data_IF_782464553810
#
_entry.id   IF_782464553810
#
_cell.length_a   1.000
_cell.length_b   1.000
_cell.length_c   1.000
_cell.angle_alpha   90.00
_cell.angle_beta   90.00
_cell.angle_gamma   90.00
#
_symmetry.space_group_name_H-M   'P 1'
#
loop_
_entity.id
_entity.type
_entity.pdbx_description
1 polymer ?
#
# COMPACT_ATOMS: atom_id res chain seq x y z
N UNK A 1 -17.66 20.66 11.20
CA UNK A 1 -16.47 20.01 10.96
C UNK A 1 -16.12 19.78 9.53
N UNK A 2 -14.95 20.70 9.30
CA UNK A 2 -14.48 20.71 8.19
C UNK A 2 -13.34 19.73 8.14
N UNK A 3 -13.42 18.67 7.17
CA UNK A 3 -12.29 17.06 7.10
C UNK A 3 -10.92 17.97 6.94
N UNK A 4 -9.72 17.63 7.09
CA UNK A 4 -8.30 18.05 6.84
C UNK A 4 -8.34 17.60 6.23
N UNK A 5 -7.89 18.04 4.53
CA UNK A 5 -6.97 17.28 3.46
C UNK A 5 -6.15 16.26 3.76
N UNK A 6 -6.88 15.18 3.64
CA UNK A 6 -4.89 13.76 3.77
C UNK A 6 -3.91 14.38 3.03
N UNK A 7 -3.50 14.63 3.27
CA UNK A 7 -1.75 14.72 2.78
C UNK A 7 -1.14 13.59 2.42
N UNK A 8 -1.71 12.44 0.73
CA UNK A 8 -1.74 11.35 0.59
C UNK A 8 -0.24 12.22 -0.19
N UNK A 9 1.00 12.02 0.00
CA UNK A 9 2.27 12.20 -0.94
C UNK A 9 1.93 11.22 -1.69
N UNK A 10 1.70 12.05 -2.94
CA UNK A 10 1.09 11.31 -3.89
C UNK A 10 1.90 10.70 -4.93
N UNK A 11 2.31 9.23 -5.35
CA UNK A 11 3.42 8.82 -5.94
C UNK A 11 3.75 9.25 -7.08
N UNK A 12 4.59 9.97 -7.50
CA UNK A 12 4.83 10.86 -8.83
C UNK A 12 5.87 9.92 -9.51
N UNK A 13 5.79 9.60 -10.87
CA UNK A 13 6.79 8.46 -11.72
C UNK A 13 7.63 10.01 -12.78
N UNK A 14 8.16 10.32 -12.30
CA UNK A 14 9.07 10.70 -13.26
C UNK A 14 9.32 10.08 -14.62
N UNK A 15 9.38 10.82 -16.36
CA UNK A 15 9.34 10.08 -17.29
C UNK A 15 10.55 11.58 -17.56
N UNK A 16 11.24 11.28 -18.55
CA UNK A 16 11.95 11.83 -19.33
C UNK A 16 11.97 11.76 -20.95
N UNK A 17 11.74 12.51 -21.39
CA UNK A 17 11.82 12.69 -23.39
C UNK A 17 13.04 12.75 -23.79
N UNK A 18 13.70 11.51 -23.70
CA UNK A 18 15.19 11.65 -24.50
C UNK A 18 15.48 12.13 -25.45
N UNK A 19 14.37 11.74 -26.69
CA UNK A 19 14.64 12.64 -28.04
C UNK A 19 14.67 13.84 -27.90
N UNK A 20 13.54 14.09 -27.72
CA UNK A 20 13.30 15.59 -27.92
C UNK A 20 14.39 16.26 -26.74
N UNK A 21 14.63 16.02 -25.59
CA UNK A 21 15.78 16.62 -24.90
C UNK A 21 16.84 16.97 -25.68
N UNK A 22 17.62 15.90 -26.65
CA UNK A 22 18.92 15.25 -27.11
C UNK A 22 18.58 16.47 -28.46
N UNK A 23 17.86 16.68 -29.04
CA UNK A 23 16.88 17.62 -30.00
C UNK A 23 17.23 19.05 -29.66
N UNK A 24 16.87 19.33 -28.33
CA UNK A 24 16.84 21.11 -27.74
C UNK A 24 18.23 21.39 -27.26
N UNK A 25 19.12 19.99 -26.73
CA UNK A 25 19.93 20.10 -26.40
C UNK A 25 21.14 20.77 -27.45
N UNK A 26 20.94 20.05 -28.44
CA UNK A 26 21.86 19.74 -30.20
C UNK A 26 21.90 21.59 -30.50
N UNK A 27 20.74 21.95 -30.07
CA UNK A 27 20.58 23.37 -30.79
C UNK A 27 20.65 24.79 -29.53
N UNK A 28 21.25 24.30 -28.68
CA UNK A 28 21.71 24.85 -27.73
C UNK A 28 23.02 24.61 -28.31
N UNK A 29 23.39 26.47 -28.53
CA UNK A 29 25.19 27.33 -29.01
C UNK A 29 25.91 27.00 -27.39
N UNK A 30 26.61 26.34 -27.24
CA UNK A 30 27.77 26.05 -25.83
C UNK A 30 29.13 27.23 -26.12
N UNK A 31 28.76 28.23 -26.90
CA UNK A 31 29.81 29.01 -27.52
C UNK A 31 30.18 29.84 -25.85
N UNK A 32 29.74 29.71 -24.78
CA UNK A 32 30.30 30.44 -23.63
C UNK A 32 31.39 29.87 -22.78
N UNK A 33 31.79 28.44 -22.71
CA UNK A 33 32.30 27.23 -22.15
C UNK A 33 33.69 27.79 -21.90
N UNK A 34 34.48 28.37 -22.52
CA UNK A 34 36.06 28.40 -22.88
C UNK A 34 36.19 29.58 -21.75
N UNK A 35 35.63 30.43 -21.22
CA UNK A 35 35.38 32.11 -20.72
C UNK A 35 35.23 32.05 -19.28
N UNK A 36 35.10 31.13 -18.78
CA UNK A 36 34.28 31.00 -17.08
C UNK A 36 35.96 31.83 -16.32
N UNK A 37 35.88 32.57 -15.89
CA UNK A 37 36.23 32.93 -14.87
C UNK A 37 36.45 32.11 -13.34
N UNK A 38 35.32 31.52 -12.51
CA UNK A 38 35.24 30.94 -11.30
C UNK A 38 34.19 29.86 -12.11
N UNK A 39 33.46 28.81 -10.95
CA UNK A 39 32.96 27.86 -11.04
C UNK A 39 31.26 28.08 -10.75
N UNK A 40 31.26 29.48 -9.94
CA UNK A 40 29.92 29.81 -10.04
C UNK A 40 29.41 30.90 -10.80
N UNK A 41 30.00 31.50 -11.66
CA UNK A 41 29.65 32.09 -13.15
C UNK A 41 29.48 30.81 -13.88
N UNK A 42 30.35 29.70 -14.16
CA UNK A 42 29.43 28.50 -14.76
C UNK A 42 28.23 27.82 -14.29
N UNK A 43 27.75 28.12 -12.88
CA UNK A 43 26.44 27.42 -12.52
C UNK A 43 25.48 28.72 -12.72
N UNK A 44 25.89 29.79 -13.07
CA UNK A 44 25.09 30.92 -13.39
C UNK A 44 24.63 30.60 -15.09
N UNK A 45 25.01 29.89 -15.84
CA UNK A 45 24.64 29.37 -17.35
C UNK A 45 24.41 27.76 -17.51
N UNK A 46 24.19 27.45 -16.33
CA UNK A 46 23.41 26.36 -16.59
C UNK A 46 21.87 26.21 -16.47
N UNK A 47 21.43 27.00 -15.91
CA UNK A 47 19.69 27.06 -15.81
C UNK A 47 19.10 26.91 -16.59
N UNK A 48 19.65 27.39 -18.09
CA UNK A 48 19.13 26.88 -19.73
C UNK A 48 19.34 25.14 -19.81
N UNK A 49 20.37 24.65 -19.56
CA UNK A 49 20.18 23.21 -19.52
C UNK A 49 19.00 22.91 -18.84
N UNK A 50 18.97 23.53 -17.73
CA UNK A 50 17.76 22.77 -16.41
C UNK A 50 16.32 22.83 -16.71
N UNK A 51 15.90 24.26 -17.58
CA UNK A 51 14.83 24.61 -18.12
C UNK A 51 14.33 23.65 -19.10
N UNK A 52 15.78 23.34 -19.98
CA UNK A 52 15.69 22.34 -21.49
C UNK A 52 15.29 20.79 -20.58
N UNK A 53 15.64 20.21 -19.66
CA UNK A 53 14.98 18.93 -18.89
C UNK A 53 13.96 18.85 -17.96
N UNK A 54 13.51 20.81 -17.71
CA UNK A 54 12.01 20.43 -16.82
C UNK A 54 11.00 20.26 -18.13
N UNK A 55 10.85 21.12 -19.26
CA UNK A 55 10.38 21.15 -20.47
C UNK A 55 10.19 19.68 -20.97
N UNK A 56 11.41 19.17 -21.57
CA UNK A 56 11.10 17.50 -21.58
C UNK A 56 10.79 16.67 -20.23
N UNK A 57 10.46 17.17 -19.22
CA UNK A 57 10.32 16.12 -17.59
C UNK A 57 8.23 15.57 -17.93
N UNK A 58 8.02 14.89 -17.93
CA UNK A 58 6.42 14.90 -17.60
C UNK A 58 6.64 14.33 -16.19
N UNK A 59 5.88 14.78 -15.03
CA UNK A 59 5.67 14.15 -13.76
C UNK A 59 4.24 13.52 -13.87
N UNK A 60 3.79 12.11 -13.69
CA UNK A 60 2.43 11.58 -13.91
C UNK A 60 2.10 10.93 -12.51
N UNK A 61 1.41 11.27 -12.18
CA UNK A 61 0.16 10.88 -10.91
C UNK A 61 0.37 9.18 -11.39
N UNK A 62 0.59 8.52 -10.30
CA UNK A 62 0.30 6.53 -10.49
C UNK A 62 -0.86 6.72 -9.28
N UNK A 63 -1.84 5.94 -10.33
CA UNK A 63 -3.35 5.86 -9.92
C UNK A 63 -3.46 4.81 -9.18
N UNK A 64 -4.22 4.64 -7.75
CA UNK A 64 -3.62 3.57 -6.87
C UNK A 64 -3.90 2.36 -7.37
N UNK A 65 -4.76 2.07 -8.37
CA UNK A 65 -4.66 0.56 -8.81
C UNK A 65 -3.87 -0.11 -9.75
N UNK A 66 -2.65 0.85 -10.06
CA UNK A 66 -1.62 0.70 -10.86
C UNK A 66 -0.17 0.94 -9.87
N UNK A 67 -0.42 1.15 -8.93
CA UNK A 67 0.60 1.19 -7.87
C UNK A 67 1.41 0.23 -7.61
N UNK A 68 2.70 -0.66 -8.04
CA UNK A 68 3.31 -2.25 -6.86
C UNK A 68 2.87 -2.33 -6.13
N UNK A 69 2.03 -3.50 -5.37
CA UNK A 69 2.19 -4.04 -4.16
C UNK A 69 3.15 -4.60 -3.59
N UNK A 70 3.36 -4.40 -2.43
CA UNK A 70 4.48 -5.02 -1.62
C UNK A 70 4.55 -6.58 -2.15
N UNK A 71 5.48 -7.51 -2.14
CA UNK A 71 5.61 -8.82 -2.36
C UNK A 71 4.83 -9.65 -1.79
N UNK A 72 4.81 -9.66 -0.36
CA UNK A 72 4.00 -10.44 0.34
C UNK A 72 2.40 -9.75 0.27
N UNK A 73 1.90 -9.23 -0.10
CA UNK A 73 1.18 -8.77 -0.47
C UNK A 73 0.04 -9.27 -2.12
N UNK A 74 -0.38 -10.67 -1.36
CA UNK A 74 -0.72 -11.92 -2.63
C UNK A 74 -2.33 -11.25 -3.33
N UNK A 75 -2.77 -11.31 -4.40
CA UNK A 75 -4.28 -10.99 -5.52
C UNK A 75 -5.00 -11.56 -4.47
N UNK A 76 -4.83 -12.65 -3.88
CA UNK A 76 -5.90 -13.75 -3.21
C UNK A 76 -6.27 -12.83 -1.64
N UNK A 77 -4.95 -12.07 -1.00
CA UNK A 77 -5.45 -11.88 0.32
C UNK A 77 -6.30 -9.96 0.13
N UNK A 78 -5.70 -9.81 -1.40
CA UNK A 78 -6.76 -8.95 -1.16
C UNK A 78 -8.32 -8.43 -1.88
N UNK A 79 -8.02 -9.74 -2.72
CA UNK A 79 -9.71 -10.08 -2.80
C UNK A 79 -10.89 -10.82 -1.48
N UNK A 80 -10.20 -11.18 -0.42
CA UNK A 80 -10.71 -11.74 0.48
C UNK A 80 -10.99 -10.53 1.14
N UNK A 81 -9.79 -9.41 1.08
CA UNK A 81 -9.97 -7.76 2.21
C UNK A 81 -11.90 -7.28 2.14
N UNK A 82 -11.65 -7.42 0.45
CA UNK A 82 -12.25 -6.82 -0.59
C UNK A 82 -13.96 -7.51 -0.20
N UNK A 83 -14.06 -8.96 -0.40
CA UNK A 83 -14.95 -9.81 -0.17
C UNK A 83 -15.98 -9.22 1.14
N UNK A 84 -15.18 -9.07 2.57
CA UNK A 84 -15.28 -8.74 3.69
C UNK A 84 -15.67 -7.94 3.62
N UNK A 85 -15.58 -6.77 3.21
CA UNK A 85 -15.67 -5.70 3.29
C UNK A 85 -16.93 -4.91 2.95
N UNK A 86 -17.14 -5.84 1.83
CA UNK A 86 -18.65 -5.57 0.96
C UNK A 86 -19.66 -6.59 1.66
N UNK A 87 -19.05 -7.82 2.29
CA UNK A 87 -20.32 -8.53 3.19
C UNK A 87 -20.59 -7.56 4.44
N UNK A 88 -19.66 -6.71 5.39
CA UNK A 88 -20.02 -5.84 6.33
C UNK A 88 -20.98 -4.77 5.49
N UNK A 89 -20.70 -4.08 5.06
CA UNK A 89 -21.50 -3.37 3.85
C UNK A 89 -22.95 -3.69 3.52
N UNK A 90 -23.00 -5.12 3.41
CA UNK A 90 -24.17 -5.96 3.21
C UNK A 90 -24.70 -6.21 4.13
N UNK A 91 -24.36 -6.81 5.24
CA UNK A 91 -25.20 -6.69 6.58
C UNK A 91 -25.42 -5.53 7.69
N UNK A 92 -24.73 -4.51 7.25
CA UNK A 92 -24.83 -3.35 7.34
C UNK A 92 -26.22 -2.61 7.39
N UNK A 93 -26.52 -2.62 6.06
CA UNK A 93 -27.37 -2.33 5.02
C UNK A 93 -28.69 -3.34 5.60
N UNK A 94 -28.80 -4.57 5.89
CA UNK A 94 -29.84 -5.42 5.95
C UNK A 94 -29.71 -6.10 7.55
N UNK A 95 -29.69 -5.31 8.69
CA UNK A 95 -29.66 -5.64 9.91
C UNK A 95 -30.33 -6.93 10.53
N UNK A 96 -31.57 -7.33 9.71
CA UNK A 96 -32.64 -7.84 9.58
C UNK A 96 -32.25 -9.29 8.83
N UNK A 97 -31.62 -9.17 8.16
CA UNK A 97 -31.39 -10.32 7.27
C UNK A 97 -30.14 -11.14 8.01
N UNK A 98 -31.05 -12.92 8.77
CA UNK A 98 -29.79 -13.50 9.58
C UNK A 98 -29.39 -14.76 8.93
N UNK A 99 -29.52 -15.14 7.48
CA UNK A 99 -28.67 -15.34 6.63
C UNK A 99 -27.46 -14.84 5.46
N UNK A 100 -27.40 -13.59 5.62
CA UNK A 100 -26.59 -12.30 5.37
C UNK A 100 -25.29 -12.52 6.58
N UNK A 101 -25.88 -12.12 7.91
CA UNK A 101 -25.46 -11.85 9.30
C UNK A 101 -24.44 -13.35 9.50
N UNK A 102 -25.45 -14.55 8.62
CA UNK A 102 -24.42 -15.80 8.83
C UNK A 102 -23.49 -16.21 7.98
N UNK A 103 -23.42 -15.95 7.07
CA UNK A 103 -22.68 -15.89 5.87
C UNK A 103 -21.55 -15.26 5.93
N UNK A 104 -21.42 -14.00 6.54
CA UNK A 104 -20.54 -12.92 6.93
C UNK A 104 -20.06 -13.57 8.44
N UNK A 105 -19.88 -14.11 8.90
CA UNK A 105 -19.59 -14.26 10.60
C UNK A 105 -18.93 -16.18 9.84
N UNK A 106 -19.38 -17.04 9.17
CA UNK A 106 -18.82 -17.86 8.93
C UNK A 106 -17.26 -18.39 8.75
N UNK A 107 -16.66 -17.44 7.82
CA UNK A 107 -15.22 -17.51 8.08
C UNK A 107 -14.44 -17.73 9.97
N UNK A 108 -14.72 -16.55 9.87
CA UNK A 108 -14.41 -16.37 11.49
C UNK A 108 -14.86 -17.57 12.24
N UNK A 109 -16.10 -18.20 12.45
CA UNK A 109 -16.66 -19.27 13.15
C UNK A 109 -15.55 -20.95 12.40
N UNK A 110 -15.31 -21.23 10.95
CA UNK A 110 -14.68 -21.85 10.74
C UNK A 110 -13.31 -21.94 10.89
N UNK A 111 -12.70 -20.74 11.57
CA UNK A 111 -11.34 -20.06 11.81
C UNK A 111 -11.35 -20.94 13.00
N UNK A 112 -11.73 -20.79 14.27
CA UNK A 112 -12.26 -20.80 15.73
C UNK A 112 -12.37 -22.14 15.52
N UNK A 113 -13.19 -22.75 15.18
CA UNK A 113 -13.66 -24.23 14.43
C UNK A 113 -12.48 -25.30 14.80
N UNK A 114 -11.69 -24.80 13.33
CA UNK A 114 -10.53 -25.41 13.13
C UNK A 114 -9.41 -25.44 14.33
N UNK A 115 -9.02 -24.38 14.86
CA UNK A 115 -8.04 -23.94 16.16
C UNK A 115 -8.71 -25.14 17.35
N UNK A 116 -9.93 -24.47 17.47
CA UNK A 116 -10.11 -25.74 18.81
C UNK A 116 -9.96 -27.12 18.34
N UNK A 117 -10.21 -27.76 17.30
CA UNK A 117 -10.02 -29.14 16.76
C UNK A 117 -8.75 -29.19 16.76
N UNK A 118 -7.87 -28.67 16.46
CA UNK A 118 -6.26 -28.56 16.58
C UNK A 118 -6.00 -28.82 18.06
N UNK A 119 -6.65 -28.09 19.12
CA UNK A 119 -6.30 -28.56 20.52
C UNK A 119 -6.78 -28.92 21.45
N UNK A 120 -7.58 -29.65 21.27
CA UNK A 120 -8.53 -30.80 21.72
C UNK A 120 -8.00 -31.20 23.09
N UNK A 121 -6.67 -31.84 23.01
CA UNK A 121 -5.79 -32.30 24.36
C UNK A 121 -5.65 -31.09 25.23
N UNK A 122 -5.76 -29.90 25.16
CA UNK A 122 -5.53 -28.93 25.99
C UNK A 122 -6.31 -27.92 26.31
N UNK A 123 -7.03 -28.09 27.15
CA UNK A 123 -8.24 -27.62 27.60
C UNK A 123 -8.16 -26.04 27.96
N UNK A 124 -6.98 -25.47 28.43
CA UNK A 124 -6.53 -24.20 29.21
C UNK A 124 -6.44 -23.41 27.43
N UNK A 125 -6.20 -23.89 26.56
CA UNK A 125 -5.90 -23.10 25.20
C UNK A 125 -7.38 -23.18 24.94
N UNK A 126 -8.21 -24.24 24.55
CA UNK A 126 -9.29 -23.85 24.15
C UNK A 126 -10.11 -22.92 25.06
N UNK A 127 -9.69 -23.26 26.28
CA UNK A 127 -10.57 -21.90 27.14
C UNK A 127 -10.37 -20.51 26.54
N UNK A 128 -8.75 -20.33 26.07
CA UNK A 128 -8.51 -19.29 26.20
C UNK A 128 -8.53 -18.62 24.23
N UNK A 129 -9.39 -19.07 23.35
CA UNK A 129 -9.63 -19.71 21.90
C UNK A 129 -11.42 -19.01 22.83
N UNK A 130 -11.82 -19.88 23.40
CA UNK A 130 -13.28 -19.36 23.79
C UNK A 130 -13.36 -17.77 23.58
N UNK A 131 -12.36 -17.50 25.21
CA UNK A 131 -12.30 -16.37 25.48
C UNK A 131 -11.65 -14.93 24.72
N UNK A 132 -10.79 -15.61 24.00
CA UNK A 132 -10.61 -14.57 22.84
C UNK A 132 -12.00 -14.58 21.58
N UNK A 133 -13.01 -15.38 21.28
CA UNK A 133 -13.98 -15.70 20.02
C UNK A 133 -15.04 -14.45 20.76
N UNK A 134 -15.38 -14.77 22.23
CA UNK A 134 -16.36 -14.05 22.93
C UNK A 134 -16.13 -12.73 23.44
N UNK A 135 -15.14 -12.07 22.98
CA UNK A 135 -14.63 -10.66 23.37
C UNK A 135 -14.86 -10.33 25.07
N UNK A 136 -14.44 -11.39 25.73
CA UNK A 136 -14.31 -11.74 27.28
C UNK A 136 -13.07 -11.33 27.56
N UNK A 137 -11.96 -11.09 27.08
CA UNK A 137 -10.63 -10.66 27.35
C UNK A 137 -10.10 -8.88 26.87
N UNK A 138 -10.77 -8.39 28.37
CA UNK A 138 -10.15 -6.87 28.29
C UNK A 138 -8.80 -7.06 28.46
N UNK A 139 -7.86 -6.49 27.58
CA UNK A 139 -6.26 -6.33 27.85
C UNK A 139 -5.51 -7.07 28.77
N UNK A 140 -4.94 -8.28 27.93
CA UNK A 140 -4.10 -9.00 28.39
C UNK A 140 -3.02 -8.63 26.83
N UNK A 141 -1.89 -8.18 27.15
CA UNK A 141 -0.82 -8.04 25.87
C UNK A 141 -0.10 -8.88 25.83
N UNK A 142 -0.97 -9.83 24.62
CA UNK A 142 -0.16 -10.71 23.97
C UNK A 142 1.02 -10.74 22.70
N UNK A 143 1.86 -10.18 23.01
CA UNK A 143 3.26 -9.93 22.35
C UNK A 143 2.84 -11.58 21.88
N UNK A 144 2.48 -11.61 20.22
CA UNK A 144 3.05 -12.94 19.74
C UNK A 144 2.78 -12.59 18.38
N UNK A 145 3.49 -11.79 17.51
CA UNK A 145 3.19 -12.50 15.90
C UNK A 145 2.79 -13.69 16.09
N UNK A 146 2.43 -13.84 14.88
CA UNK A 146 2.23 -15.59 14.71
C UNK A 146 3.30 -15.62 13.70
N UNK A 147 4.52 -16.64 14.15
CA UNK A 147 5.22 -16.72 13.49
C UNK A 147 4.89 -18.01 12.16
N UNK A 148 4.98 -16.98 10.85
CA UNK A 148 5.37 -17.37 9.79
C UNK A 148 6.08 -19.11 9.76
N UNK A 149 5.30 -20.32 9.83
CA UNK A 149 6.16 -21.17 9.35
C UNK A 149 6.22 -21.63 8.01
N UNK A 150 7.49 -20.43 7.51
CA UNK A 150 7.86 -21.25 6.04
C UNK A 150 8.14 -22.70 6.11
N UNK A 151 7.54 -23.57 5.62
CA UNK A 151 8.07 -24.70 5.09
C UNK A 151 8.87 -24.60 3.75
N UNK A 152 10.28 -24.32 4.02
CA UNK A 152 11.20 -24.79 2.98
C UNK A 152 10.99 -25.97 2.43
N UNK A 153 11.11 -26.34 0.81
CA UNK A 153 11.14 -27.37 0.54
C UNK A 153 12.22 -27.59 -0.22
#
# INVERSE_FOLDING_TARGET
>A
MKKKPKDSKQRTRISLDYKQLKINLKNETWECQDNFKDSEEATEIFPEARESIDRCSKTFNIPRNRRKRREWITQGLMNRINDRDAMFKSVRANPGNRELKDRYNEPKLRYYRNIIASNLSNSKEIWRIINESSGTMSNAPTEKTPKLIVHER
#
